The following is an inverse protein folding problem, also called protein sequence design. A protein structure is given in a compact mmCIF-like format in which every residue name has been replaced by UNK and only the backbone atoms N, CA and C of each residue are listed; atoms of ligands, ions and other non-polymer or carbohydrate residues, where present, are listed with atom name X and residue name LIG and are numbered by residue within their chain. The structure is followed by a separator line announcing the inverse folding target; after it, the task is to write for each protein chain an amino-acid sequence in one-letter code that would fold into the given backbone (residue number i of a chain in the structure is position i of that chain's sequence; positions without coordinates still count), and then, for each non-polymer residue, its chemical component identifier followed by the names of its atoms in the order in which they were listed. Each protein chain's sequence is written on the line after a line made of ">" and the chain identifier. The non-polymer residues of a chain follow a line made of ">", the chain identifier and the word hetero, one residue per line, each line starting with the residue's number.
data_IF_064666168691
#
_entry.id   IF_064666168691
#
_cell.length_a   1.000
_cell.length_b   1.000
_cell.length_c   1.000
_cell.angle_alpha   90.00
_cell.angle_beta   90.00
_cell.angle_gamma   90.00
#
_symmetry.space_group_name_H-M   'P 1'
#
loop_
_entity.id
_entity.type
_entity.pdbx_description
1 polymer ?
#
# COMPACT_ATOMS: atom_id res chain seq x y z
N UNK A 1 18.06 -2.09 10.34
CA UNK A 1 18.30 -2.53 8.87
C UNK A 1 16.91 -1.59 8.12
N UNK A 2 17.41 -1.76 6.69
CA UNK A 2 16.81 -1.31 5.65
C UNK A 2 15.35 -2.31 5.31
N UNK A 3 14.41 -1.08 5.57
CA UNK A 3 13.05 -2.11 5.32
C UNK A 3 12.75 -2.32 3.70
N UNK A 4 13.57 -3.45 3.19
CA UNK A 4 13.27 -3.27 1.84
C UNK A 4 12.08 -4.38 1.58
N UNK A 5 11.51 -3.99 0.15
CA UNK A 5 9.87 -3.81 0.56
C UNK A 5 10.09 -4.43 -1.08
N UNK A 6 10.21 -5.97 -1.94
CA UNK A 6 10.82 -6.40 -2.77
C UNK A 6 9.23 -7.31 -3.90
N UNK A 7 8.29 -6.15 -3.93
CA UNK A 7 7.33 -6.25 -4.36
C UNK A 7 6.35 -5.48 -4.47
N UNK A 8 5.66 -5.70 -5.88
CA UNK A 8 4.39 -4.79 -6.46
C UNK A 8 5.41 -3.37 -7.06
N UNK A 9 5.07 -2.13 -6.67
CA UNK A 9 5.61 -1.17 -7.48
C UNK A 9 6.65 -0.42 -6.44
N UNK A 10 6.91 -1.34 -5.43
CA UNK A 10 8.30 -0.96 -4.45
C UNK A 10 9.21 -1.15 -5.14
N UNK A 11 9.57 -1.96 -6.82
CA UNK A 11 10.80 -2.63 -7.15
C UNK A 11 11.18 -1.41 -7.69
N UNK A 12 10.01 -0.49 -8.44
CA UNK A 12 10.37 0.55 -9.00
C UNK A 12 10.81 1.63 -8.32
N UNK A 13 11.57 1.60 -7.44
CA UNK A 13 11.47 2.87 -6.58
C UNK A 13 10.10 3.53 -6.06
N UNK A 14 9.33 3.27 -5.86
CA UNK A 14 8.17 3.88 -5.94
C UNK A 14 6.80 3.33 -4.65
N UNK A 15 7.23 4.29 -3.96
CA UNK A 15 6.49 3.89 -2.38
C UNK A 15 4.71 3.97 -3.10
N UNK A 16 3.92 2.82 -2.79
CA UNK A 16 2.64 2.91 -3.19
C UNK A 16 2.15 3.10 -1.73
N UNK A 17 1.62 4.35 -1.67
CA UNK A 17 1.01 5.05 -0.49
C UNK A 17 -0.26 3.95 -0.21
N UNK A 18 -1.24 3.55 -1.27
CA UNK A 18 -2.78 3.07 -1.38
C UNK A 18 -2.17 1.30 -0.57
N UNK A 19 -0.99 0.47 -1.17
CA UNK A 19 -0.79 -0.42 -0.52
C UNK A 19 0.08 -0.18 1.07
N UNK A 20 0.47 0.82 1.04
CA UNK A 20 1.01 0.87 3.07
C UNK A 20 0.06 0.84 3.52
N UNK A 21 -0.95 1.81 2.97
CA UNK A 21 -2.26 1.90 4.30
C UNK A 21 -3.45 1.05 3.98
N UNK A 22 -3.01 0.07 2.90
CA UNK A 22 -4.23 -0.94 2.55
C UNK A 22 -5.63 -0.71 1.99
N UNK A 23 -5.55 0.66 1.36
CA UNK A 23 -6.75 1.31 0.66
C UNK A 23 -6.59 0.66 -0.43
N UNK A 24 -7.91 0.99 -1.22
CA UNK A 24 -7.75 1.28 -2.68
C UNK A 24 -7.47 2.34 -3.95
N UNK A 25 -7.27 2.17 -4.72
CA UNK A 25 -6.66 3.70 -5.59
C UNK A 25 -7.94 4.98 -5.65
N UNK A 26 -8.95 4.07 -5.36
CA UNK A 26 -10.69 5.43 -5.22
C UNK A 26 -10.47 5.40 -3.66
N UNK A 27 -9.80 5.26 -3.16
CA UNK A 27 -10.38 5.12 -1.83
C UNK A 27 -10.39 6.61 -1.24
N UNK A 28 -11.60 7.72 -0.82
CA UNK A 28 -11.64 8.62 -0.25
C UNK A 28 -10.95 8.66 1.29
N UNK A 29 -10.91 10.57 1.76
CA UNK A 29 -9.68 10.60 2.63
C UNK A 29 -9.96 10.05 3.86
N UNK A 30 -11.19 9.75 4.26
CA UNK A 30 -12.21 9.45 5.35
C UNK A 30 -11.92 8.15 5.58
N UNK A 31 -11.83 7.22 4.69
CA UNK A 31 -11.12 5.49 4.77
C UNK A 31 -10.12 5.52 4.79
N UNK A 32 -9.10 6.62 4.09
CA UNK A 32 -7.41 6.42 4.59
C UNK A 32 -7.40 7.21 5.80
N UNK A 33 -8.31 7.83 6.24
CA UNK A 33 -7.74 8.03 7.90
C UNK A 33 -8.31 6.79 8.96
N UNK A 34 -9.51 6.50 8.20
CA UNK A 34 -10.13 4.89 9.56
C UNK A 34 -8.80 4.10 9.87
N UNK A 35 -8.37 3.82 8.19
CA UNK A 35 -7.40 2.57 8.53
C UNK A 35 -6.23 3.08 8.39
N UNK A 36 -5.61 4.39 8.38
CA UNK A 36 -4.31 5.06 9.16
C UNK A 36 -4.52 4.46 10.38
N UNK A 37 -6.15 5.06 11.30
CA UNK A 37 -6.06 4.69 12.30
C UNK A 37 -5.52 3.21 13.20
N UNK A 38 -6.23 2.49 12.05
CA UNK A 38 -6.55 1.01 12.32
C UNK A 38 -4.93 0.30 12.62
N UNK A 39 -4.56 0.75 11.67
CA UNK A 39 -3.02 0.43 11.63
C UNK A 39 -2.24 0.60 12.34
N UNK A 40 -2.00 2.20 12.98
CA UNK A 40 -1.54 2.93 14.04
C UNK A 40 -1.66 2.00 15.08
N UNK A 41 -2.87 1.62 15.82
CA UNK A 41 -3.35 1.60 16.66
C UNK A 41 -2.21 -0.05 17.10
N UNK A 42 -2.70 -0.85 16.17
CA UNK A 42 -1.72 -2.43 15.60
C UNK A 42 -0.26 -2.40 15.79
N UNK A 43 0.45 -1.33 15.25
CA UNK A 43 1.61 -1.42 15.39
C UNK A 43 2.06 -0.19 16.64
N UNK A 44 1.60 0.32 16.95
CA UNK A 44 1.55 1.23 18.64
C UNK A 44 2.60 0.21 19.66
N UNK A 45 3.77 0.63 20.32
CA UNK A 45 4.35 -0.35 21.36
C UNK A 45 3.76 -0.88 22.15
N UNK A 46 2.76 0.33 22.41
CA UNK A 46 1.68 0.01 23.52
C UNK A 46 0.25 -0.89 23.36
N UNK A 47 0.51 -1.54 21.99
CA UNK A 47 -0.58 -2.48 21.78
C UNK A 47 0.22 -3.84 22.42
N UNK A 48 -1.01 -4.44 23.26
CA UNK A 48 -0.84 -6.02 23.73
C UNK A 48 -0.06 -7.36 22.74
N UNK A 49 -0.04 -6.94 21.66
CA UNK A 49 -0.28 -7.73 20.58
C UNK A 49 1.17 -7.84 20.07
N UNK A 50 2.25 -6.76 20.39
CA UNK A 50 3.87 -7.83 20.25
C UNK A 50 4.22 -8.37 21.22
N UNK A 51 4.66 -9.42 21.04
CA UNK A 51 4.88 -10.45 22.37
C UNK A 51 6.63 -9.97 22.44
N UNK A 52 7.33 -9.75 21.64
CA UNK A 52 8.93 -9.66 21.58
C UNK A 52 9.18 -7.92 21.51
N UNK A 53 10.35 -7.87 21.86
CA UNK A 53 11.57 -6.03 21.75
C UNK A 53 11.36 -6.02 20.22
N UNK A 54 12.19 -6.78 19.41
CA UNK A 54 12.94 -6.97 17.95
C UNK A 54 11.45 -6.55 16.82
N UNK A 55 9.99 -7.15 17.71
CA UNK A 55 8.73 -7.32 16.73
C UNK A 55 8.34 -5.58 17.00
N UNK A 56 8.66 -5.33 17.73
CA UNK A 56 8.08 -3.77 18.62
C UNK A 56 8.93 -2.47 17.71
N UNK A 57 10.42 -3.16 17.63
CA UNK A 57 11.27 -2.07 16.88
C UNK A 57 11.22 -2.15 15.60
N UNK A 58 10.49 -3.23 15.01
CA UNK A 58 10.00 -3.47 13.23
C UNK A 58 8.88 -2.78 13.19
N UNK A 59 8.02 -3.11 14.12
CA UNK A 59 6.11 -2.17 13.91
C UNK A 59 6.44 -1.05 13.81
N UNK A 60 7.40 -0.36 15.29
CA UNK A 60 8.20 1.41 15.11
C UNK A 60 8.55 1.74 13.52
N UNK A 61 9.28 1.12 13.33
CA UNK A 61 10.25 1.41 12.08
C UNK A 61 9.15 1.27 11.07
N UNK A 62 8.33 0.14 10.49
CA UNK A 62 7.62 0.14 9.76
C UNK A 62 6.27 1.60 10.09
N UNK A 63 5.97 1.84 10.78
CA UNK A 63 4.89 2.97 11.60
C UNK A 63 5.47 4.65 10.92
N UNK A 64 6.99 4.75 11.08
CA UNK A 64 7.55 5.80 11.30
C UNK A 64 8.32 6.24 9.57
N UNK A 65 8.57 4.88 9.29
CA UNK A 65 8.97 5.05 7.77
C UNK A 65 8.21 5.34 6.72
N UNK A 66 7.04 4.20 7.04
CA UNK A 66 6.10 4.05 6.16
C UNK A 66 5.08 4.14 5.91
N UNK A 67 4.18 3.66 6.83
CA UNK A 67 2.72 4.50 7.08
C UNK A 67 2.48 5.56 7.58
N UNK A 68 3.42 6.85 8.47
CA UNK A 68 2.99 8.04 8.79
C UNK A 68 3.17 8.63 7.95
N UNK A 69 4.07 8.87 7.10
CA UNK A 69 4.76 9.35 5.36
C UNK A 69 3.77 9.02 4.68
N UNK A 70 2.83 8.13 4.59
CA UNK A 70 1.77 7.41 3.28
C UNK A 70 0.59 8.43 4.04
N UNK A 71 0.13 8.52 5.49
CA UNK A 71 -1.01 8.98 5.74
C UNK A 71 -0.34 11.05 5.35
N UNK A 72 0.79 11.58 5.64
CA UNK A 72 0.83 12.57 5.31
C UNK A 72 0.99 13.47 4.17
N UNK A 73 1.27 11.87 2.92
CA UNK A 73 0.67 12.53 1.51
C UNK A 73 -0.43 12.28 1.23
N UNK A 74 -1.33 11.83 1.85
CA UNK A 74 -2.72 12.18 1.84
C UNK A 74 -3.26 12.86 2.31
N UNK A 75 -2.97 13.41 3.11
CA UNK A 75 -3.22 14.30 4.02
C UNK A 75 -3.40 15.88 3.59
N UNK A 76 -2.34 16.42 2.76
CA UNK A 76 -1.98 17.80 2.26
C UNK A 76 -2.46 17.20 0.87
N UNK A 77 -3.77 17.71 0.14
CA UNK A 77 -4.23 17.61 -1.58
C UNK A 77 -3.19 18.00 -2.58
N UNK A 78 -2.32 18.59 -2.31
CA UNK A 78 -1.30 19.00 -3.14
C UNK A 78 -0.55 18.05 -3.49
N UNK A 79 0.08 17.02 -2.25
CA UNK A 79 0.81 16.32 -2.06
C UNK A 79 0.26 15.12 -2.59
N UNK A 80 -1.32 14.66 -2.62
CA UNK A 80 -2.05 13.79 -2.97
C UNK A 80 -1.95 13.75 -4.30
N UNK A 81 -2.36 15.02 -5.02
CA UNK A 81 -1.87 15.41 -6.39
C UNK A 81 -1.20 14.82 -6.91
N UNK A 82 0.15 15.34 -6.65
CA UNK A 82 1.19 15.24 -7.24
C UNK A 82 2.03 13.65 -7.09
N UNK A 83 1.58 12.91 -6.04
CA UNK A 83 1.32 11.70 -6.10
C UNK A 83 0.67 10.88 -6.68
N UNK A 84 -1.24 11.38 -6.66
CA UNK A 84 -1.53 10.41 -7.97
C UNK A 84 -1.49 11.13 -9.60
N UNK A 85 -0.75 11.91 -10.13
CA UNK A 85 -0.15 12.58 -11.11
C UNK A 85 0.95 11.11 -11.50
N UNK A 86 1.74 11.12 -10.60
CA UNK A 86 3.08 10.22 -10.98
C UNK A 86 2.73 8.89 -10.90
N UNK A 87 1.18 8.21 -10.20
CA UNK A 87 0.70 7.09 -10.12
C UNK A 87 -0.12 6.68 -11.28
N UNK A 88 -0.83 7.64 -11.82
CA UNK A 88 -1.66 7.54 -13.55
C UNK A 88 -0.57 7.67 -14.38
N UNK A 89 1.01 8.02 -14.43
CA UNK A 89 1.83 7.95 -15.68
C UNK A 89 2.34 6.73 -15.41
N UNK A 90 2.69 5.70 -14.27
CA UNK A 90 2.87 4.47 -13.80
C UNK A 90 2.23 3.95 -14.67
N UNK A 91 1.13 3.77 -14.13
CA UNK A 91 -0.22 3.05 -14.45
C UNK A 91 -0.02 2.75 -16.18
N UNK A 92 -0.38 4.04 -16.79
CA UNK A 92 -0.15 4.27 -18.27
C UNK A 92 0.91 3.86 -18.93
N UNK A 93 2.29 3.85 -18.10
CA UNK A 93 3.13 3.00 -19.00
C UNK A 93 3.16 1.12 -18.90
N UNK A 94 2.66 0.94 -17.77
CA UNK A 94 2.33 -0.62 -17.79
C UNK A 94 1.62 -1.04 -18.43
N UNK A 95 0.33 -0.39 -18.61
CA UNK A 95 -0.62 -0.62 -19.46
C UNK A 95 -0.17 -1.06 -20.99
N UNK A 96 1.30 -0.50 -21.43
CA UNK A 96 1.84 -0.04 -22.74
C UNK A 96 3.03 -1.39 -22.86
N UNK A 97 3.39 -1.62 -21.40
CA UNK A 97 4.37 -2.82 -21.46
C UNK A 97 4.03 -3.80 -20.89
N UNK A 98 2.48 -4.42 -20.98
CA UNK A 98 2.04 -5.79 -19.47
C UNK A 98 3.06 -7.21 -19.66
N UNK A 99 3.86 -7.07 -20.15
CA UNK A 99 5.08 -8.32 -20.17
C UNK A 99 5.83 -7.57 -19.05
N UNK A 100 6.03 -6.82 -18.39
CA UNK A 100 6.68 -6.25 -17.45
C UNK A 100 6.31 -6.36 -16.13
N UNK A 101 5.07 -6.85 -15.91
CA UNK A 101 4.90 -6.44 -14.66
C UNK A 101 4.93 -8.22 -13.89
N UNK A 102 5.65 -8.18 -13.19
CA UNK A 102 5.68 -9.35 -12.32
C UNK A 102 5.08 -9.94 -11.36
N UNK A 103 3.84 -10.63 -11.39
CA UNK A 103 3.10 -10.70 -10.38
C UNK A 103 3.81 -11.96 -9.84
N UNK A 104 3.73 -11.89 -8.15
CA UNK A 104 4.51 -12.99 -7.43
C UNK A 104 3.68 -13.67 -6.73
N UNK A 105 2.80 -13.04 -6.58
CA UNK A 105 1.70 -14.32 -5.86
C UNK A 105 0.79 -14.55 -6.71
N UNK A 106 0.08 -15.80 -6.67
CA UNK A 106 -0.93 -16.61 -7.36
C UNK A 106 -2.15 -15.97 -6.76
N UNK A 107 -2.62 -15.75 -6.62
CA UNK A 107 -4.02 -14.44 -6.12
C UNK A 107 -3.88 -13.51 -7.25
N UNK A 108 -3.03 -12.83 -7.38
CA UNK A 108 -2.31 -11.65 -7.91
C UNK A 108 -2.64 -12.12 -9.96
N UNK A 109 -2.01 -13.55 -10.27
CA UNK A 109 -2.29 -13.83 -11.33
C UNK A 109 -3.34 -14.42 -11.73
N UNK A 110 -4.27 -14.92 -10.84
CA UNK A 110 -5.76 -15.35 -10.49
C UNK A 110 -6.52 -14.03 -11.31
N UNK A 111 -6.28 -13.05 -10.52
CA UNK A 111 -7.09 -11.47 -10.52
C UNK A 111 -6.69 -11.05 -11.98
N UNK A 112 -5.73 -11.18 -12.89
CA UNK A 112 -5.38 -10.87 -13.99
C UNK A 112 -5.93 -11.53 -15.19
N UNK A 113 -6.53 -12.63 -14.16
CA UNK A 113 -6.81 -13.74 -15.49
C UNK A 113 -8.74 -14.15 -15.64
N UNK A 114 -8.60 -13.30 -14.62
CA UNK A 114 -10.35 -12.83 -13.81
C UNK A 114 -11.03 -12.28 -15.32
N UNK A 115 -12.20 -12.48 -15.93
CA UNK A 115 -13.08 -11.99 -16.46
C UNK A 115 -13.27 -10.17 -16.45
N UNK A 116 -13.30 -10.11 -14.91
CA UNK A 116 -13.47 -9.01 -13.83
C UNK A 116 -12.67 -8.46 -13.59
N UNK A 117 -12.00 -8.12 -13.85
CA UNK A 117 -10.45 -7.59 -12.85
C UNK A 117 -10.74 -6.75 -11.49
N UNK A 118 -11.53 -5.76 -12.16
CA UNK A 118 -11.81 -4.51 -10.82
C UNK A 118 -12.81 -5.64 -9.67
N UNK A 119 -13.55 -6.62 -9.89
CA UNK A 119 -14.62 -7.37 -9.06
C UNK A 119 -13.68 -8.14 -8.27
N UNK A 120 -12.40 -8.79 -8.89
CA UNK A 120 -11.52 -9.40 -8.14
C UNK A 120 -10.36 -8.93 -7.34
N UNK A 121 -10.57 -7.55 -7.92
CA UNK A 121 -9.36 -6.88 -7.37
C UNK A 121 -10.21 -6.34 -5.70
N UNK A 122 -11.21 -5.94 -5.61
CA UNK A 122 -12.26 -5.19 -4.83
C UNK A 122 -12.29 -6.48 -3.79
N UNK A 123 -12.66 -7.90 -4.21
CA UNK A 123 -13.04 -8.92 -3.66
C UNK A 123 -11.70 -9.46 -2.84
N UNK A 124 -10.34 -9.23 -3.26
CA UNK A 124 -8.90 -9.83 -2.41
C UNK A 124 -8.73 -8.96 -1.87
N UNK A 125 -8.55 -7.04 -2.11
CA UNK A 125 -8.02 -6.10 -1.60
C UNK A 125 -8.47 -5.18 -0.74
N UNK A 126 -9.84 -5.36 -0.52
CA UNK A 126 -10.84 -4.75 0.12
C UNK A 126 -10.91 -5.23 1.59
N UNK A 127 -10.68 -7.08 1.50
CA UNK A 127 -10.48 -7.28 2.86
C UNK A 127 -8.92 -7.07 3.69
N UNK A 128 -8.14 -6.54 3.71
CA UNK A 128 -6.67 -6.75 4.22
C UNK A 128 -7.44 -5.68 5.74
#
# INVERSE_FOLDING_TARGET
>A
MPLTIDGGLFIYDFIDHHAVLCVPVDAEFKEVRNRYLQIARTLHPDSSLMRNESEKETANQLLAKLVNPAYEKFSVERNRAEYLFIFSQMGKRFAQEPGSIRLKTESGRQSLAAPNASMAYNFIFRRC
#
